data_IF_034048612430
#
_entry.id   IF_034048612430
#
_cell.length_a   1.000
_cell.length_b   1.000
_cell.length_c   1.000
_cell.angle_alpha   90.00
_cell.angle_beta   90.00
_cell.angle_gamma   90.00
#
_symmetry.space_group_name_H-M   'P 1'
#
loop_
_entity.id
_entity.type
_entity.pdbx_description
1 polymer ?
#
# COMPACT_ATOMS: atom_id res chain seq x y z
N UNK A 1 39.67 -9.75 3.46
CA UNK A 1 38.75 -8.66 3.50
C UNK A 1 38.44 -7.08 2.91
N UNK A 2 38.09 -6.95 1.91
CA UNK A 2 38.23 -5.45 1.47
C UNK A 2 37.97 -4.29 2.66
N UNK A 3 39.46 -3.18 2.50
CA UNK A 3 39.26 -2.23 3.14
C UNK A 3 37.77 -1.43 3.11
N UNK A 4 36.85 -0.24 3.86
CA UNK A 4 36.30 0.65 3.62
C UNK A 4 36.23 1.65 2.51
N UNK A 5 37.58 1.59 2.10
CA UNK A 5 37.82 2.75 1.08
C UNK A 5 37.73 2.28 -0.46
N UNK A 6 38.09 0.54 -0.29
CA UNK A 6 37.88 -0.23 -1.51
C UNK A 6 36.29 -0.53 -1.78
N UNK A 7 35.69 -0.73 -0.54
CA UNK A 7 34.16 -1.27 -1.00
C UNK A 7 33.62 0.16 -1.08
N UNK A 8 33.88 1.59 -0.94
CA UNK A 8 33.30 2.85 -1.43
C UNK A 8 33.84 2.86 -2.90
N UNK A 9 35.12 2.60 -3.46
CA UNK A 9 35.28 3.11 -5.17
C UNK A 9 34.65 1.40 -5.49
N UNK A 10 34.34 0.81 -5.14
CA UNK A 10 33.84 -0.58 -5.80
C UNK A 10 32.09 -0.09 -6.64
N UNK A 11 31.23 0.44 -5.13
CA UNK A 11 30.36 1.10 -4.71
C UNK A 11 29.92 1.56 -5.65
N UNK A 12 31.10 2.89 -5.90
CA UNK A 12 30.88 4.55 -6.67
C UNK A 12 30.99 3.37 -8.12
N UNK A 13 32.10 2.94 -8.25
CA UNK A 13 32.26 2.37 -9.62
C UNK A 13 31.06 1.88 -10.53
N UNK A 14 29.89 0.78 -9.44
CA UNK A 14 28.98 -0.04 -9.64
C UNK A 14 27.98 1.16 -9.14
N UNK A 15 27.78 2.40 -9.55
CA UNK A 15 26.68 3.77 -9.02
C UNK A 15 25.36 2.99 -8.24
N UNK A 16 26.04 2.15 -7.47
CA UNK A 16 25.16 1.07 -6.37
C UNK A 16 24.37 2.06 -4.78
N UNK A 17 25.34 3.26 -4.88
CA UNK A 17 25.06 4.71 -3.79
C UNK A 17 23.92 5.35 -4.56
N UNK A 18 23.60 5.69 -6.29
CA UNK A 18 22.26 5.89 -6.45
C UNK A 18 20.81 5.54 -5.75
N UNK A 19 20.38 4.52 -6.29
CA UNK A 19 19.20 3.75 -5.63
C UNK A 19 19.38 3.83 -3.85
N UNK A 20 20.05 3.74 -3.48
CA UNK A 20 19.78 4.05 -2.13
C UNK A 20 19.70 5.24 -2.02
N UNK A 21 20.26 5.83 -2.03
CA UNK A 21 20.40 7.92 -2.08
C UNK A 21 18.39 8.15 -2.31
N UNK A 22 18.42 7.95 -3.56
CA UNK A 22 16.66 7.37 -3.92
C UNK A 22 15.82 6.89 -2.92
N UNK A 23 15.99 5.48 -2.48
CA UNK A 23 14.80 5.32 -1.37
C UNK A 23 14.91 6.38 -0.40
N UNK A 24 16.24 6.24 0.40
CA UNK A 24 15.96 7.21 1.40
C UNK A 24 15.85 8.61 1.54
N UNK A 25 15.91 9.02 0.13
CA UNK A 25 15.48 10.72 -0.19
C UNK A 25 13.48 10.35 -0.27
N UNK A 26 12.92 9.36 -1.28
CA UNK A 26 11.58 9.11 -1.23
C UNK A 26 11.33 8.76 0.11
N UNK A 27 11.65 7.87 1.01
CA UNK A 27 11.02 7.61 2.24
C UNK A 27 11.13 9.02 3.24
N UNK A 28 11.84 9.46 3.46
CA UNK A 28 11.88 10.77 4.24
C UNK A 28 11.54 12.26 3.92
N UNK A 29 11.44 12.20 2.78
CA UNK A 29 11.03 13.19 1.95
C UNK A 29 9.80 13.40 1.90
N UNK A 30 9.12 11.94 1.27
CA UNK A 30 7.70 11.99 1.21
C UNK A 30 7.07 10.95 1.81
N UNK A 31 7.26 9.36 1.67
CA UNK A 31 6.56 8.57 2.42
C UNK A 31 6.28 8.24 3.70
N UNK A 32 7.41 9.16 4.54
CA UNK A 32 7.04 8.98 6.18
C UNK A 32 6.18 10.33 6.60
N UNK A 33 6.22 11.27 5.51
CA UNK A 33 5.43 12.79 5.89
C UNK A 33 3.89 11.64 5.65
N UNK A 34 3.58 11.49 4.40
CA UNK A 34 2.26 11.44 3.79
C UNK A 34 1.68 9.77 4.36
N UNK A 35 1.70 8.85 4.65
CA UNK A 35 1.71 7.52 5.12
C UNK A 35 0.89 7.59 6.23
N UNK A 36 1.53 8.13 7.50
CA UNK A 36 1.08 8.11 8.95
C UNK A 36 -0.38 8.62 8.83
N UNK A 37 -0.39 9.80 7.66
CA UNK A 37 -1.61 10.85 7.59
C UNK A 37 -2.79 10.25 7.01
N UNK A 38 -2.08 9.20 5.99
CA UNK A 38 -3.09 8.60 5.07
C UNK A 38 -4.55 8.36 5.78
N UNK A 39 -4.73 7.44 7.05
CA UNK A 39 -6.24 7.22 7.24
C UNK A 39 -6.65 8.21 7.51
N UNK A 40 -6.12 9.28 7.63
CA UNK A 40 -7.15 10.32 8.50
C UNK A 40 -7.62 11.05 7.14
N UNK A 41 -7.15 10.94 5.64
CA UNK A 41 -7.58 11.89 4.83
C UNK A 41 -8.31 10.91 4.10
N UNK A 42 -8.54 9.30 4.28
CA UNK A 42 -9.61 8.95 3.89
C UNK A 42 -10.67 8.70 4.64
N UNK A 43 -10.43 9.08 6.11
CA UNK A 43 -11.98 9.12 6.61
C UNK A 43 -12.60 10.49 6.42
N UNK A 44 -11.64 11.42 5.97
CA UNK A 44 -12.63 12.84 5.75
C UNK A 44 -12.74 12.67 4.52
N UNK A 45 -11.95 11.70 3.01
CA UNK A 45 -12.68 11.81 1.60
C UNK A 45 -14.28 11.46 2.37
N UNK A 46 -14.04 9.79 2.81
CA UNK A 46 -15.57 9.23 3.00
C UNK A 46 -16.68 9.73 3.52
N UNK A 47 -16.27 10.48 4.68
CA UNK A 47 -17.63 11.48 5.27
C UNK A 47 -18.09 12.14 4.51
N UNK A 48 -17.61 12.69 3.32
CA UNK A 48 -17.87 13.30 1.97
C UNK A 48 -18.45 12.63 0.77
N UNK A 49 -18.14 11.17 0.97
CA UNK A 49 -18.28 10.50 -0.46
C UNK A 49 -19.18 9.05 0.31
N UNK A 50 -20.61 9.11 1.01
CA UNK A 50 -20.93 8.27 1.47
C UNK A 50 -19.95 6.87 1.54
N UNK A 51 -19.09 7.08 2.48
CA UNK A 51 -18.03 5.86 2.71
C UNK A 51 -17.33 5.10 1.38
N UNK A 52 -17.26 5.22 0.23
CA UNK A 52 -16.71 4.98 -0.74
C UNK A 52 -15.83 3.70 -0.71
N UNK A 53 -14.82 3.86 0.19
CA UNK A 53 -13.62 3.37 0.77
C UNK A 53 -13.98 2.27 2.58
N UNK A 54 -15.05 1.27 2.15
CA UNK A 54 -15.22 0.92 2.86
C UNK A 54 -14.50 -0.11 4.28
N UNK A 55 -13.54 -0.64 3.99
CA UNK A 55 -12.97 -1.53 4.80
C UNK A 55 -11.68 -0.73 5.41
N UNK A 56 -11.21 -0.13 6.77
CA UNK A 56 -10.26 0.74 7.19
C UNK A 56 -8.65 0.15 7.36
N UNK A 57 -9.04 -1.66 6.97
CA UNK A 57 -7.91 -2.09 6.94
C UNK A 57 -7.15 -2.10 5.77
N UNK A 58 -8.26 -2.17 4.68
CA UNK A 58 -7.76 -2.17 3.28
C UNK A 58 -7.11 -0.51 2.92
N UNK A 59 -7.03 0.58 3.89
CA UNK A 59 -6.84 1.43 3.18
C UNK A 59 -5.67 1.53 3.11
N UNK A 60 -5.11 1.92 1.91
CA UNK A 60 -3.46 1.69 1.68
C UNK A 60 -3.01 2.49 0.67
N UNK A 61 -1.55 2.96 0.26
CA UNK A 61 -1.02 3.71 -0.84
C UNK A 61 -0.48 2.31 -1.67
N UNK A 62 -1.07 2.03 -2.82
CA UNK A 62 -0.47 1.41 -4.17
C UNK A 62 0.71 1.84 -4.32
N UNK A 63 1.79 1.96 -4.56
CA UNK A 63 2.99 2.16 -5.03
C UNK A 63 3.66 1.41 -6.19
N UNK A 64 3.05 1.72 -7.22
CA UNK A 64 3.91 0.97 -8.59
C UNK A 64 5.48 1.31 -8.97
N UNK A 65 5.58 0.14 -9.05
CA UNK A 65 7.27 -0.03 -9.17
C UNK A 65 8.22 -1.24 -10.05
N UNK A 66 7.45 -0.18 -11.76
CA UNK A 66 8.03 -0.58 -13.12
C UNK A 66 9.30 -0.73 -12.87
N UNK A 67 10.21 -2.15 -13.05
CA UNK A 67 11.34 -2.25 -13.28
C UNK A 67 12.10 -1.62 -13.99
N UNK A 68 11.32 -2.01 -15.50
CA UNK A 68 11.65 -0.86 -17.04
C UNK A 68 11.50 0.08 -16.46
N UNK A 69 11.26 0.80 -15.40
CA UNK A 69 11.45 2.50 -15.03
C UNK A 69 10.26 3.24 -16.25
N UNK A 70 9.67 2.47 -17.05
CA UNK A 70 8.67 3.35 -17.43
C UNK A 70 7.23 3.91 -16.91
N UNK A 71 7.35 5.35 -16.66
CA UNK A 71 6.41 5.83 -15.92
C UNK A 71 5.64 6.55 -17.01
N UNK A 72 4.43 6.61 -16.43
CA UNK A 72 3.26 7.50 -17.32
C UNK A 72 3.17 8.31 -16.32
N UNK A 73 2.81 9.72 -16.95
CA UNK A 73 2.20 10.95 -16.00
C UNK A 73 0.72 10.43 -16.27
N UNK A 74 -0.26 9.91 -16.85
CA UNK A 74 -1.55 9.88 -16.76
C UNK A 74 -1.43 7.92 -16.67
N UNK A 75 -1.97 7.43 -16.07
CA UNK A 75 -2.62 5.93 -15.71
C UNK A 75 -3.65 5.46 -16.79
N UNK A 76 -4.39 6.16 -17.05
CA UNK A 76 -5.55 5.69 -18.02
C UNK A 76 -5.13 5.30 -19.50
N UNK A 77 -3.45 6.17 -19.45
CA UNK A 77 -2.85 5.56 -20.99
C UNK A 77 -1.87 4.73 -20.68
N UNK A 78 -1.50 4.26 -19.36
CA UNK A 78 -0.63 3.04 -18.94
C UNK A 78 -1.48 1.82 -19.34
N UNK A 79 -3.02 1.99 -19.13
CA UNK A 79 -3.93 1.23 -18.89
C UNK A 79 -5.41 1.56 -19.09
N UNK A 80 -5.89 1.29 -20.07
CA UNK A 80 -7.64 2.02 -20.26
C UNK A 80 -8.65 1.36 -19.62
N UNK A 81 -8.33 -0.01 -18.45
CA UNK A 81 -9.48 -0.16 -17.35
C UNK A 81 -8.69 0.95 -16.10
N UNK A 82 -7.68 1.64 -16.07
CA UNK A 82 -7.89 2.66 -14.62
C UNK A 82 -8.50 4.04 -15.17
N UNK A 83 -9.16 4.33 -13.96
CA UNK A 83 -9.35 5.76 -14.64
C UNK A 83 -9.60 6.88 -13.60
N UNK A 84 -9.20 7.38 -13.60
CA UNK A 84 -9.22 8.85 -12.26
C UNK A 84 -10.29 8.85 -12.05
N UNK A 85 -10.20 8.85 -10.70
CA UNK A 85 -11.74 9.07 -9.80
C UNK A 85 -11.71 10.22 -9.20
N UNK A 86 -10.94 10.58 -8.25
CA UNK A 86 -11.11 11.99 -6.97
C UNK A 86 -9.78 11.95 -6.65
N UNK A 87 -9.10 13.19 -6.05
CA UNK A 87 -8.26 13.78 -5.83
C UNK A 87 -8.57 13.17 -3.64
N UNK A 88 -7.84 12.46 -2.91
CA UNK A 88 -7.93 13.10 -1.46
C UNK A 88 -7.72 14.26 -1.48
N UNK A 89 -8.28 14.75 0.49
CA UNK A 89 -7.45 16.21 0.45
C UNK A 89 -6.56 16.41 0.60
N UNK A 90 -5.87 17.09 0.46
CA UNK A 90 -4.54 17.80 0.23
C UNK A 90 -4.12 17.37 1.90
N UNK A 91 -2.85 16.71 2.32
CA UNK A 91 -1.94 17.07 3.37
C UNK A 91 -0.95 18.46 2.70
N UNK A 92 -0.84 19.83 3.77
CA UNK A 92 -0.47 20.69 3.63
C UNK A 92 0.46 20.95 4.57
N UNK A 93 1.96 21.16 4.68
CA UNK A 93 3.28 21.15 5.37
C UNK A 93 4.06 22.77 5.42
N UNK A 94 4.59 23.02 6.22
CA UNK A 94 5.88 23.98 6.06
C UNK A 94 7.02 22.95 5.48
N UNK A 95 8.22 23.01 4.63
CA UNK A 95 8.95 22.53 4.72
C UNK A 95 9.93 22.91 3.40
N UNK A 96 11.21 23.17 4.44
CA UNK A 96 12.24 23.89 3.57
C UNK A 96 12.62 24.92 2.97
N UNK A 97 11.61 25.78 3.48
CA UNK A 97 11.54 27.34 3.51
C UNK A 97 9.80 27.83 2.96
N UNK A 98 9.53 26.49 1.73
CA UNK A 98 7.78 26.53 1.87
C UNK A 98 7.00 26.15 2.24
N UNK A 99 6.23 27.30 2.25
CA UNK A 99 5.10 27.27 3.33
C UNK A 99 3.99 26.86 2.78
N UNK A 100 3.11 26.47 3.35
CA UNK A 100 1.95 25.05 2.23
C UNK A 100 2.45 24.35 1.22
N UNK A 101 3.51 23.64 1.54
CA UNK A 101 3.66 22.58 0.35
C UNK A 101 2.72 21.38 0.40
N UNK A 102 1.89 21.49 -0.51
CA UNK A 102 0.97 20.10 -0.76
C UNK A 102 1.58 19.04 -0.84
N UNK A 103 0.54 18.10 -0.24
CA UNK A 103 1.06 16.29 -0.83
C UNK A 103 -0.54 16.12 -1.35
N UNK A 104 -0.46 15.69 -2.47
CA UNK A 104 -2.02 14.84 -3.07
C UNK A 104 -1.52 13.74 -3.30
N UNK A 105 -2.85 12.77 -3.14
CA UNK A 105 -2.91 11.64 -3.72
C UNK A 105 -4.13 11.19 -4.26
N UNK A 106 -4.10 10.25 -5.35
CA UNK A 106 -5.39 10.36 -6.37
C UNK A 106 -5.89 8.92 -6.06
N UNK A 107 -7.27 8.49 -6.20
CA UNK A 107 -8.27 7.83 -6.20
C UNK A 107 -8.46 7.09 -7.81
N UNK A 108 -8.27 6.18 -7.91
CA UNK A 108 -8.67 5.89 -9.40
C UNK A 108 -10.07 4.27 -8.92
N UNK A 109 -10.34 4.09 -10.22
CA UNK A 109 -11.21 2.90 -10.16
C UNK A 109 -10.97 1.88 -11.11
N UNK A 110 -10.42 1.11 -10.80
CA UNK A 110 -10.13 -0.27 -11.91
C UNK A 110 -11.29 -0.98 -12.20
N UNK A 111 -11.26 -1.38 -13.18
CA UNK A 111 -12.04 -2.18 -13.91
C UNK A 111 -11.77 -3.81 -13.54
N UNK A 112 -12.60 -4.60 -13.08
CA UNK A 112 -12.23 -6.06 -12.85
C UNK A 112 -12.59 -7.00 -13.79
N UNK A 113 -11.78 -8.49 -14.46
CA UNK A 113 -12.69 -9.12 -15.58
C UNK A 113 -13.92 -9.59 -14.88
N UNK A 114 -14.44 -9.44 -13.79
CA UNK A 114 -15.44 -9.47 -13.35
C UNK A 114 -16.56 -8.68 -13.98
N UNK A 115 -16.22 -7.49 -14.22
CA UNK A 115 -16.94 -6.39 -15.09
C UNK A 115 -17.12 -5.52 -13.44
N UNK A 116 -16.79 -5.23 -12.28
CA UNK A 116 -16.78 -4.76 -11.28
C UNK A 116 -16.00 -3.70 -10.79
N UNK A 117 -15.89 -2.76 -10.84
CA UNK A 117 -14.93 -1.30 -10.33
C UNK A 117 -14.82 -1.62 -8.86
N UNK A 118 -13.46 -1.52 -9.15
CA UNK A 118 -12.21 -1.48 -7.61
C UNK A 118 -12.02 -0.11 -7.84
N UNK A 119 -11.92 0.62 -6.26
CA UNK A 119 -11.19 2.11 -5.70
C UNK A 119 -9.96 1.77 -4.91
N UNK A 120 -9.16 2.16 -5.30
CA UNK A 120 -8.08 2.20 -4.87
C UNK A 120 -6.69 3.76 -5.25
N UNK A 121 -6.19 4.15 -4.06
CA UNK A 121 -4.77 5.12 -4.02
C UNK A 121 -3.80 4.60 -4.68
N UNK A 122 -3.46 4.90 -5.77
CA UNK A 122 -2.32 3.97 -6.69
C UNK A 122 -1.34 5.16 -6.83
N UNK A 123 -0.35 5.13 -7.47
CA UNK A 123 0.66 6.55 -7.73
C UNK A 123 1.86 5.67 -7.83
N UNK A 124 2.47 6.27 -8.71
CA UNK A 124 4.12 5.62 -9.35
C UNK A 124 5.52 6.03 -8.24
N UNK A 125 6.49 5.42 -8.33
CA UNK A 125 7.21 5.74 -7.79
C UNK A 125 8.25 6.77 -8.38
N UNK A 126 8.23 7.96 -7.89
CA UNK A 126 9.05 9.21 -8.97
C UNK A 126 10.14 8.69 -8.80
N UNK A 127 10.90 8.36 -8.23
CA UNK A 127 12.13 8.01 -8.07
C UNK A 127 12.95 7.05 -9.27
N UNK A 128 11.90 5.89 -9.80
CA UNK A 128 12.12 5.61 -10.97
C UNK A 128 12.25 6.32 -12.25
N UNK A 129 11.68 7.45 -12.17
CA UNK A 129 11.43 8.14 -13.56
C UNK A 129 13.32 9.41 -13.52
N UNK A 130 13.54 9.96 -12.14
CA UNK A 130 14.55 10.18 -12.33
C UNK A 130 15.78 8.77 -12.93
N UNK A 131 15.92 7.51 -12.75
CA UNK A 131 16.73 6.66 -13.03
C UNK A 131 16.19 6.40 -14.55
N UNK A 132 14.91 6.47 -15.10
CA UNK A 132 15.16 6.76 -16.21
C UNK A 132 15.90 7.71 -17.01
N UNK A 133 15.33 9.02 -16.45
CA UNK A 133 16.25 10.58 -17.29
C UNK A 133 17.48 10.30 -17.22
N UNK A 134 18.24 9.74 -15.92
CA UNK A 134 19.40 9.89 -15.50
C UNK A 134 19.93 8.76 -16.87
N UNK A 135 19.32 7.78 -17.49
CA UNK A 135 19.86 6.82 -18.92
C UNK A 135 19.30 7.58 -19.72
N UNK A 136 18.82 8.47 -19.90
CA UNK A 136 18.52 8.79 -21.28
C UNK A 136 19.61 10.31 -21.31
N UNK A 137 20.67 10.80 -20.47
CA UNK A 137 21.39 11.86 -20.48
C UNK A 137 22.66 11.44 -20.42
N UNK A 138 23.42 11.47 -21.64
CA UNK A 138 24.87 11.21 -22.00
C UNK A 138 25.55 11.92 -20.85
N UNK A 139 25.86 12.89 -20.09
CA UNK A 139 26.67 13.44 -19.09
C UNK A 139 26.47 12.51 -17.62
N UNK A 140 25.23 11.35 -17.53
CA UNK A 140 25.25 11.19 -16.64
C UNK A 140 26.12 9.68 -16.60
N UNK A 141 26.69 9.29 -17.51
CA UNK A 141 27.26 7.97 -17.96
C UNK A 141 26.81 6.46 -17.17
N UNK A 142 25.61 6.66 -17.21
CA UNK A 142 24.55 5.52 -16.87
C UNK A 142 23.39 4.91 -18.01
N UNK A 143 24.19 3.67 -18.21
CA UNK A 143 22.97 2.65 -19.28
C UNK A 143 21.84 2.34 -19.20
N UNK A 144 21.34 1.45 -20.14
CA UNK A 144 19.91 0.94 -19.35
C UNK A 144 20.08 -0.44 -18.79
N UNK A 145 21.79 -0.65 -18.55
CA UNK A 145 21.85 -2.03 -17.57
C UNK A 145 21.87 -1.56 -16.52
N UNK A 146 22.35 -0.35 -15.98
CA UNK A 146 22.97 0.10 -14.91
C UNK A 146 21.15 0.41 -14.28
N UNK A 147 20.44 0.95 -15.40
CA UNK A 147 19.24 1.68 -14.91
C UNK A 147 18.40 0.41 -13.74
N UNK A 148 18.25 -0.59 -14.83
CA UNK A 148 17.73 -1.79 -14.89
C UNK A 148 18.45 -2.73 -13.16
N UNK A 149 19.86 -2.59 -12.97
CA UNK A 149 19.89 -2.37 -12.02
C UNK A 149 19.79 -1.79 -10.19
N UNK A 150 19.60 -0.81 -10.45
CA UNK A 150 19.53 0.28 -10.08
C UNK A 150 18.08 0.50 -9.17
N UNK A 151 17.16 0.24 -10.55
CA UNK A 151 15.85 0.32 -10.06
C UNK A 151 15.23 -1.27 -8.94
N UNK A 152 16.21 -2.12 -9.65
CA UNK A 152 15.90 -3.15 -8.60
C UNK A 152 16.66 -3.37 -7.01
N UNK A 153 17.57 -2.05 -7.44
CA UNK A 153 18.57 -1.82 -5.98
C UNK A 153 17.61 -1.52 -5.23
N UNK A 154 16.80 -0.37 -5.63
CA UNK A 154 15.73 1.14 -5.51
C UNK A 154 14.60 -0.27 -5.07
N UNK A 155 13.75 -0.95 -5.52
CA UNK A 155 12.73 -1.79 -4.69
C UNK A 155 13.19 -2.26 -3.59
N UNK A 156 14.32 -2.97 -3.85
CA UNK A 156 14.69 -3.88 -2.63
C UNK A 156 14.79 -3.05 -1.40
N UNK A 157 15.57 -2.10 -1.32
CA UNK A 157 16.29 -0.68 -0.68
C UNK A 157 14.97 -0.48 0.31
N UNK A 158 13.90 0.47 -0.97
CA UNK A 158 12.78 0.87 -0.36
C UNK A 158 11.93 -0.25 0.23
N UNK A 159 11.66 -1.48 0.19
CA UNK A 159 11.00 -2.70 0.87
C UNK A 159 11.62 -2.54 2.29
N UNK A 160 13.28 -2.54 2.54
CA UNK A 160 13.57 -2.63 3.69
C UNK A 160 13.30 -1.66 4.30
N UNK A 161 13.60 -0.30 4.33
CA UNK A 161 13.10 0.96 4.73
C UNK A 161 11.75 1.06 5.29
N UNK A 162 10.93 0.06 4.53
CA UNK A 162 9.34 0.87 4.99
C UNK A 162 9.47 -0.53 5.79
N UNK A 163 10.11 -1.66 6.10
CA UNK A 163 9.32 -2.73 6.88
C UNK A 163 9.87 -2.64 8.14
N UNK A 164 11.14 -1.74 8.26
CA UNK A 164 11.67 -1.16 9.68
C UNK A 164 11.17 0.12 10.27
N UNK A 165 9.60 0.73 9.14
CA UNK A 165 9.28 2.11 9.51
C UNK A 165 8.00 1.19 10.29
N UNK A 166 8.20 1.89 11.46
CA UNK A 166 6.68 1.77 12.63
C UNK A 166 5.58 2.69 12.03
N UNK A 167 5.85 3.56 11.74
CA UNK A 167 5.26 4.42 11.29
C UNK A 167 4.27 4.31 10.07
N UNK A 168 4.85 3.67 9.26
CA UNK A 168 4.32 3.59 7.71
C UNK A 168 3.35 2.18 7.67
N UNK A 169 3.96 1.20 8.81
CA UNK A 169 3.31 0.05 8.31
C UNK A 169 1.70 -0.16 8.26
N UNK A 170 1.39 -1.38 8.07
CA UNK A 170 0.30 -1.50 7.52
C UNK A 170 -0.48 -0.03 6.55
N UNK A 171 0.28 1.01 5.79
CA UNK A 171 -0.38 2.08 5.22
C UNK A 171 -0.22 2.00 3.47
N UNK A 172 0.88 0.80 3.13
CA UNK A 172 0.90 1.02 1.67
C UNK A 172 1.22 -0.59 1.63
N UNK A 173 1.15 -0.89 0.51
CA UNK A 173 1.60 -1.56 -0.53
C UNK A 173 2.17 -1.51 -1.92
N UNK A 174 3.39 -2.67 -1.78
CA UNK A 174 4.69 -1.85 -3.18
C UNK A 174 4.00 -3.12 -3.93
N UNK A 175 3.96 -2.64 -5.15
CA UNK A 175 3.14 -3.31 -6.28
C UNK A 175 4.77 -3.31 -7.65
N UNK A 176 5.46 -4.37 -7.42
CA UNK A 176 6.88 -4.20 -8.01
C UNK A 176 6.38 -5.40 -9.38
N UNK A 177 6.37 -5.15 -10.26
CA UNK A 177 6.18 -5.84 -11.74
C UNK A 177 7.40 -5.41 -13.08
N UNK A 178 7.38 -5.97 -13.83
CA UNK A 178 8.39 -5.75 -15.09
C UNK A 178 7.21 -5.65 -16.12
N UNK A 179 7.72 -4.53 -17.26
CA UNK A 179 7.13 -4.86 -18.53
C UNK A 179 6.48 -6.00 -19.48
N UNK A 180 5.16 -6.73 -19.52
CA UNK A 180 4.81 -7.44 -20.27
C UNK A 180 3.88 -6.64 -21.54
N UNK A 181 3.95 -8.02 -22.78
CA UNK A 181 3.21 -7.20 -23.84
C UNK A 181 1.74 -7.08 -23.63
N UNK A 182 0.81 -7.29 -22.84
CA UNK A 182 0.18 -7.12 -22.28
C UNK A 182 -0.55 -5.47 -21.84
N UNK A 183 -1.58 -5.02 -22.86
CA UNK A 183 -2.03 -3.61 -22.44
C UNK A 183 -2.94 -3.61 -21.43
N UNK A 184 -3.14 -4.73 -20.45
CA UNK A 184 -4.06 -4.73 -18.94
C UNK A 184 -3.29 -5.36 -18.04
N UNK A 185 -2.15 -5.60 -18.37
CA UNK A 185 -1.01 -5.90 -17.21
C UNK A 185 -1.25 -5.01 -15.87
N UNK A 186 -1.30 -3.95 -16.09
CA UNK A 186 -1.51 -3.10 -14.88
C UNK A 186 -2.40 -2.99 -14.16
N UNK A 187 -3.21 -3.23 -14.63
CA UNK A 187 -5.43 -3.46 -13.90
C UNK A 187 -4.76 -4.53 -13.33
N UNK A 188 -4.08 -5.45 -13.89
CA UNK A 188 -4.38 -6.80 -13.74
C UNK A 188 -3.76 -6.94 -12.00
N UNK A 189 -2.23 -6.49 -12.08
CA UNK A 189 -1.27 -6.37 -11.24
C UNK A 189 -2.02 -5.69 -9.78
N UNK A 190 -2.65 -4.36 -10.09
CA UNK A 190 -3.15 -4.00 -8.91
C UNK A 190 -4.28 -4.52 -8.68
N UNK A 191 -5.13 -5.25 -9.49
CA UNK A 191 -6.82 -5.64 -8.63
C UNK A 191 -6.04 -7.41 -7.86
N UNK A 192 -4.64 -7.91 -8.56
CA UNK A 192 -4.12 -9.13 -7.58
C UNK A 192 -3.54 -8.49 -6.42
N UNK A 193 -3.04 -7.53 -5.95
CA UNK A 193 -2.75 -6.98 -4.42
C UNK A 193 -3.61 -6.40 -3.87
N UNK A 194 -4.84 -5.60 -4.68
CA UNK A 194 -6.19 -5.13 -4.02
C UNK A 194 -6.76 -6.81 -3.41
N UNK A 195 -6.93 -7.50 -4.18
CA UNK A 195 -7.88 -8.81 -3.31
C UNK A 195 -6.72 -9.75 -2.85
N UNK A 196 -5.66 -9.75 -3.11
CA UNK A 196 -4.86 -10.23 -1.53
C UNK A 196 -5.00 -9.52 -0.64
N UNK A 197 -4.71 -8.34 -0.12
CA UNK A 197 -4.80 -7.42 0.85
C UNK A 197 -6.37 -8.11 1.21
N UNK A 198 -7.39 -7.83 0.37
CA UNK A 198 -8.83 -8.23 1.47
C UNK A 198 -8.74 -9.53 2.13
N UNK A 199 -8.24 -10.73 1.05
CA UNK A 199 -7.84 -11.80 1.77
C UNK A 199 -7.31 -11.82 3.00
N UNK A 200 -5.82 -11.22 3.25
CA UNK A 200 -4.93 -10.67 4.55
C UNK A 200 -5.65 -10.15 5.56
N UNK A 201 -6.62 -9.52 5.20
CA UNK A 201 -6.72 -8.05 6.19
C UNK A 201 -8.82 -9.05 6.79
N UNK A 202 -9.75 -9.64 6.06
CA UNK A 202 -10.80 -10.29 6.30
C UNK A 202 -10.62 -11.69 6.89
N UNK A 203 -9.83 -12.21 6.27
CA UNK A 203 -9.08 -13.28 7.22
C UNK A 203 -9.03 -13.42 8.45
N UNK A 204 -8.45 -12.34 8.92
CA UNK A 204 -8.10 -11.52 10.33
C UNK A 204 -8.88 -11.06 11.24
N UNK A 205 -10.38 -10.43 10.62
CA UNK A 205 -11.13 -10.22 10.78
C UNK A 205 -12.20 -11.29 11.32
N UNK A 206 -12.42 -12.28 10.56
CA UNK A 206 -13.22 -13.51 10.99
C UNK A 206 -12.83 -13.91 11.86
N UNK A 207 -10.92 -13.92 12.15
CA UNK A 207 -10.71 -14.83 13.72
C UNK A 207 -10.52 -14.45 15.07
N UNK A 208 -11.56 -12.73 14.78
CA UNK A 208 -11.77 -12.24 16.41
C UNK A 208 -13.15 -12.22 16.91
N UNK A 209 -13.83 -12.95 15.12
CA UNK A 209 -15.60 -12.61 15.64
C UNK A 209 -15.98 -14.10 15.70
N UNK A 210 -15.28 -15.43 16.08
CA UNK A 210 -16.12 -16.32 16.01
C UNK A 210 -15.90 -16.91 17.55
N UNK A 211 -16.55 -16.12 18.34
CA UNK A 211 -17.35 -16.92 19.60
C UNK A 211 -18.21 -16.33 19.90
N UNK A 212 -19.48 -16.18 18.90
CA UNK A 212 -20.75 -16.79 19.76
C UNK A 212 -21.66 -17.44 18.41
N UNK A 213 -22.23 -18.52 19.28
CA UNK A 213 -23.33 -19.27 18.48
C UNK A 213 -23.80 -20.12 17.37
N UNK A 214 -22.90 -21.03 17.02
CA UNK A 214 -23.32 -22.55 16.70
C UNK A 214 -24.70 -22.99 17.39
N UNK A 215 -25.78 -22.62 16.76
CA UNK A 215 -26.95 -23.92 17.15
C UNK A 215 -26.92 -25.14 17.22
N UNK A 216 -26.54 -25.78 17.60
CA UNK A 216 -26.52 -27.65 17.40
C UNK A 216 -26.87 -28.27 18.58
N UNK A 217 -27.75 -27.94 19.55
CA UNK A 217 -28.52 -29.41 19.89
C UNK A 217 -27.53 -29.89 21.41
N UNK A 218 -28.11 -29.15 22.44
CA UNK A 218 -28.08 -30.33 23.57
C UNK A 218 -27.98 -31.94 23.59
N UNK A 219 -27.32 -32.73 24.25
CA UNK A 219 -27.90 -33.82 25.10
C UNK A 219 -28.88 -34.00 25.83
N UNK A 220 -30.22 -34.13 25.82
CA UNK A 220 -30.65 -34.23 26.85
C UNK A 220 -30.59 -35.43 27.62
N UNK A 221 -30.03 -34.80 29.36
CA UNK A 221 -30.08 -35.84 30.37
C UNK A 221 -31.00 -35.94 30.60
N UNK A 222 -31.86 -37.27 30.35
CA UNK A 222 -33.40 -37.71 31.50
C UNK A 222 -32.72 -37.78 32.91
N UNK A 223 -33.12 -36.95 33.89
CA UNK A 223 -33.72 -36.56 35.43
C UNK A 223 -34.75 -37.23 35.47
N UNK A 224 -35.13 -38.04 36.66
CA UNK A 224 -36.73 -38.13 37.01
C UNK A 224 -37.42 -37.44 37.11
N UNK A 225 -39.09 -37.30 37.27
CA UNK A 225 -39.79 -36.87 37.63
C UNK A 225 -39.25 -36.56 39.50
N UNK A 226 -40.06 -35.16 40.24
CA UNK A 226 -40.88 -34.86 40.90
C UNK A 226 -41.38 -33.70 41.54
N UNK A 227 -42.35 -32.72 41.43
CA UNK A 227 -42.44 -32.09 42.27
C UNK A 227 -42.11 -30.55 42.09
N UNK A 228 -42.78 -29.49 41.32
CA UNK A 228 -43.12 -27.90 41.38
C UNK A 228 -44.04 -28.20 42.66
N UNK A 229 -44.53 -27.16 43.04
CA UNK A 229 -43.74 -25.52 43.13
C UNK A 229 -43.88 -24.91 44.60
N UNK A 230 -42.81 -23.91 45.05
CA UNK A 230 -43.68 -23.27 46.31
C UNK A 230 -42.95 -21.73 45.54
N UNK A 231 -43.22 -20.73 46.18
CA UNK A 231 -42.82 -19.44 46.05
C UNK A 231 -42.21 -18.50 47.10
N UNK A 232 -40.77 -17.81 47.18
CA UNK A 232 -40.67 -16.69 47.53
C UNK A 232 -41.26 -16.43 49.09
N UNK A 233 -39.98 -15.97 49.72
CA UNK A 233 -40.11 -14.73 50.83
C UNK A 233 -39.09 -14.33 51.08
N UNK A 234 -39.04 -12.73 50.98
CA UNK A 234 -37.83 -11.76 50.72
C UNK A 234 -38.15 -11.71 52.85
N UNK A 235 -36.91 -11.62 53.57
CA UNK A 235 -36.74 -10.84 54.54
C UNK A 235 -35.60 -10.57 54.92
N UNK A 236 -35.00 -10.05 54.82
CA UNK A 236 -34.75 -8.91 55.82
C UNK A 236 -34.29 -8.69 56.92
N UNK A 237 -32.87 -8.49 57.01
CA UNK A 237 -31.99 -7.83 58.22
C UNK A 237 -30.77 -7.29 57.61
#
# INVERSE_FOLDING_TARGET
IPSAVEVSEICEKNNRNVAQGLAWSYYVGYLKLVLPRLKDLISEFNRANNNLLKCKETWKLHILLPVSCEIYDDLQKADSHIQYWKDLPALQLDRAGTKWRSYKQSIYTILGEDKKLYYCIVEYAPPLQSLYAMSQDESAAFSREDRLEQAQLFCRTLGEILQHSKECVGCYRLIVYEGEDDSHLLSKEILRHIRQQHLEEYTMCEGNHESTTFLSTEPSILISDSELPRPLRSDGF
#
